data_IF_537469523672
#
_entry.id   IF_537469523672
#
_cell.length_a   1.000
_cell.length_b   1.000
_cell.length_c   1.000
_cell.angle_alpha   90.00
_cell.angle_beta   90.00
_cell.angle_gamma   90.00
#
_symmetry.space_group_name_H-M   'P 1'
#
loop_
_entity.id
_entity.type
_entity.pdbx_description
1 polymer ?
#
# COMPACT_ATOMS: atom_id res chain seq x y z
N UNK A 1 -7.45 -5.61 11.36
CA UNK A 1 -6.73 -4.52 12.27
C UNK A 1 -7.14 -4.72 13.23
N UNK A 2 -6.07 -4.30 14.52
CA UNK A 2 -6.47 -3.76 15.85
C UNK A 2 -7.07 -2.22 15.59
N UNK A 3 -7.30 -1.20 17.09
CA UNK A 3 -7.66 -0.39 17.57
C UNK A 3 -6.67 0.18 17.46
N UNK A 4 -5.11 -0.20 17.38
CA UNK A 4 -3.89 0.43 18.00
C UNK A 4 -3.84 1.06 16.26
N UNK A 5 -3.91 -0.32 15.39
CA UNK A 5 -3.30 0.00 13.85
C UNK A 5 -4.41 0.87 13.47
N UNK A 6 -5.13 0.88 13.95
CA UNK A 6 -6.55 2.13 13.39
C UNK A 6 -6.04 2.95 13.74
N UNK A 7 -5.56 3.19 14.50
CA UNK A 7 -5.29 4.89 15.51
C UNK A 7 -4.13 5.01 14.65
N UNK A 8 -3.09 4.69 14.04
CA UNK A 8 -2.04 4.42 14.00
C UNK A 8 -2.65 5.17 12.16
N UNK A 9 -3.56 4.35 11.34
CA UNK A 9 -3.81 4.69 10.06
C UNK A 9 -4.52 6.19 9.79
N UNK A 10 -5.12 6.39 10.73
CA UNK A 10 -5.56 7.90 10.84
C UNK A 10 -4.86 8.97 11.15
N UNK A 11 -3.56 8.91 12.22
CA UNK A 11 -2.80 9.94 12.02
C UNK A 11 -2.00 9.58 10.66
N UNK A 12 -1.86 8.58 10.05
CA UNK A 12 -1.06 8.67 8.66
C UNK A 12 -2.02 9.72 7.23
N UNK A 13 -3.55 9.82 7.76
CA UNK A 13 -4.21 10.27 7.15
C UNK A 13 -4.34 12.06 7.25
N UNK A 14 -4.50 12.27 8.61
CA UNK A 14 -3.73 13.63 9.25
C UNK A 14 -2.45 14.48 8.44
N UNK A 15 -1.57 13.64 8.84
CA UNK A 15 -0.72 13.54 8.15
C UNK A 15 -0.98 14.26 6.31
N UNK A 16 -1.55 13.18 5.72
CA UNK A 16 -1.22 13.71 4.47
C UNK A 16 -2.33 14.36 4.11
N UNK A 17 -3.15 15.19 4.55
CA UNK A 17 -4.13 16.05 5.16
C UNK A 17 -3.12 17.57 4.95
N UNK A 18 -2.60 17.62 5.47
CA UNK A 18 -1.17 18.60 6.31
C UNK A 18 -0.35 18.56 5.16
N UNK A 19 0.06 17.53 4.42
CA UNK A 19 1.28 18.11 3.22
C UNK A 19 0.21 18.39 1.94
N UNK A 20 -0.90 17.70 2.09
CA UNK A 20 -1.43 17.88 1.08
C UNK A 20 -1.27 18.80 0.51
N UNK A 21 -1.86 20.49 0.76
CA UNK A 21 -2.03 21.71 0.19
C UNK A 21 -0.27 22.24 0.15
N UNK A 22 0.50 21.79 0.02
CA UNK A 22 1.89 21.96 0.11
C UNK A 22 2.38 21.18 -1.49
N UNK A 23 1.92 20.70 -2.11
CA UNK A 23 2.15 20.13 -3.83
C UNK A 23 2.95 21.14 -3.85
N UNK A 24 4.02 20.83 -4.57
CA UNK A 24 4.86 21.80 -5.60
C UNK A 24 5.15 20.99 -6.91
N UNK A 25 5.91 21.50 -7.70
CA UNK A 25 7.19 20.67 -9.31
C UNK A 25 7.61 19.62 -8.36
N UNK A 26 8.41 20.06 -7.28
CA UNK A 26 9.09 19.16 -6.63
C UNK A 26 8.94 18.07 -5.33
N UNK A 27 7.53 18.26 -5.36
CA UNK A 27 6.67 17.77 -4.03
C UNK A 27 5.45 17.60 -3.78
N UNK A 28 5.22 16.30 -3.41
CA UNK A 28 3.96 15.38 -3.49
C UNK A 28 3.90 14.81 -2.31
N UNK A 29 2.57 14.22 -1.96
CA UNK A 29 2.55 13.37 -0.86
C UNK A 29 1.27 13.02 -1.42
N UNK A 30 0.76 11.09 -0.86
CA UNK A 30 0.31 10.83 -1.25
C UNK A 30 -0.22 9.27 -0.50
N UNK A 31 -1.76 9.26 0.07
CA UNK A 31 -1.84 8.38 1.09
C UNK A 31 -2.38 7.06 0.62
N UNK A 32 -2.25 5.87 0.81
CA UNK A 32 -2.53 4.74 0.45
C UNK A 32 -2.80 3.40 1.86
N UNK A 33 -3.96 3.43 2.19
CA UNK A 33 -3.56 1.90 2.89
C UNK A 33 -3.29 1.05 2.81
N UNK A 34 -2.58 0.53 3.81
CA UNK A 34 -1.88 -0.99 3.48
C UNK A 34 -2.36 -1.70 4.88
N UNK A 35 -4.13 -2.04 5.02
CA UNK A 35 -4.67 -2.87 5.82
C UNK A 35 -4.57 -4.52 5.00
N UNK A 36 -3.17 -4.77 5.51
CA UNK A 36 -2.94 -6.58 5.16
C UNK A 36 -3.99 -7.28 5.98
N UNK A 37 -4.33 -8.48 4.94
CA UNK A 37 -4.90 -9.57 5.43
C UNK A 37 -3.97 -10.64 5.40
N UNK A 38 -3.43 -10.38 6.50
CA UNK A 38 -1.85 -11.70 6.60
C UNK A 38 -2.58 -13.28 6.91
N UNK A 39 -4.20 -13.71 6.73
CA UNK A 39 -4.69 -14.77 7.15
C UNK A 39 -4.54 -15.06 5.66
N UNK A 40 -4.90 -14.36 4.54
CA UNK A 40 -5.20 -14.48 2.98
C UNK A 40 -3.30 -15.03 2.30
N UNK A 41 -2.75 -14.86 3.29
CA UNK A 41 -1.06 -15.29 2.56
C UNK A 41 -0.74 -16.55 3.24
N UNK A 42 0.42 -17.44 1.97
CA UNK A 42 0.80 -18.60 2.58
C UNK A 42 1.45 -18.41 3.26
N UNK A 43 1.04 -19.66 4.15
CA UNK A 43 2.29 -19.71 5.39
C UNK A 43 4.20 -19.40 5.01
N UNK A 44 4.67 -19.37 4.20
CA UNK A 44 5.40 -19.00 3.54
C UNK A 44 5.86 -17.50 2.63
N UNK A 45 4.93 -17.27 3.08
CA UNK A 45 4.63 -15.17 2.63
C UNK A 45 5.46 -14.66 3.90
N UNK A 46 5.46 -15.39 5.07
CA UNK A 46 6.24 -14.82 6.52
C UNK A 46 7.80 -15.36 6.21
N UNK A 47 8.34 -14.98 7.26
CA UNK A 47 9.84 -15.66 7.39
C UNK A 47 9.68 -16.56 8.36
N UNK A 48 10.57 -17.88 7.44
CA UNK A 48 10.76 -19.19 8.68
C UNK A 48 11.49 -19.14 9.70
N UNK A 49 12.13 -17.75 9.64
CA UNK A 49 12.98 -17.58 11.19
C UNK A 49 12.58 -17.27 12.43
N UNK A 50 11.43 -16.46 11.88
CA UNK A 50 10.47 -15.88 13.36
C UNK A 50 9.07 -15.51 13.19
N UNK A 51 8.71 -16.54 11.95
CA UNK A 51 7.07 -16.55 11.45
C UNK A 51 6.44 -15.13 12.11
N UNK A 52 6.87 -13.93 11.52
CA UNK A 52 6.34 -12.90 11.70
C UNK A 52 7.28 -11.93 10.60
N UNK A 53 8.16 -11.70 10.80
CA UNK A 53 8.66 -10.44 9.26
C UNK A 53 8.01 -11.34 8.01
N UNK A 54 7.82 -10.50 6.71
CA UNK A 54 7.61 -11.00 5.63
C UNK A 54 8.80 -11.59 5.14
N UNK A 55 8.57 -12.76 4.43
CA UNK A 55 9.94 -13.07 3.68
C UNK A 55 10.18 -12.37 2.51
N UNK A 56 11.12 -13.22 1.68
CA UNK A 56 10.96 -12.29 0.06
C UNK A 56 9.61 -12.32 -0.59
N UNK A 57 9.09 -13.79 -0.45
CA UNK A 57 7.71 -13.86 -1.36
C UNK A 57 6.57 -12.59 -0.48
N UNK A 58 6.43 -12.10 0.55
CA UNK A 58 5.42 -11.31 1.07
C UNK A 58 6.33 -9.98 1.10
N UNK A 59 7.39 -9.37 0.74
CA UNK A 59 8.38 -8.10 0.27
C UNK A 59 7.86 -8.25 -1.04
N UNK A 60 7.83 -8.73 -1.78
CA UNK A 60 7.91 -8.95 -3.30
C UNK A 60 5.87 -8.36 -3.86
N UNK A 61 5.02 -9.50 -2.92
CA UNK A 61 4.02 -8.81 -3.06
C UNK A 61 3.44 -7.69 -2.88
N UNK A 62 3.47 -7.14 -1.45
CA UNK A 62 3.33 -6.04 -1.09
C UNK A 62 4.29 -4.97 -1.69
N UNK A 63 5.38 -5.35 -2.42
CA UNK A 63 6.18 -4.29 -3.54
C UNK A 63 4.92 -3.69 -4.60
N UNK A 64 4.35 -5.13 -5.36
CA UNK A 64 3.64 -5.39 -6.73
C UNK A 64 2.09 -4.22 -5.83
N UNK A 65 1.88 -4.50 -5.34
CA UNK A 65 0.36 -4.25 -4.60
C UNK A 65 0.61 -2.84 -4.20
N UNK A 66 1.58 -2.03 -3.37
CA UNK A 66 2.02 -0.64 -3.45
C UNK A 66 2.14 0.01 -4.63
N UNK A 67 2.87 -0.76 -6.12
CA UNK A 67 2.98 0.25 -7.01
C UNK A 67 1.81 0.23 -7.67
N UNK A 68 1.27 -0.74 -7.93
CA UNK A 68 -0.58 -0.71 -8.43
C UNK A 68 -1.15 0.08 -7.98
N UNK A 69 -1.24 0.67 -6.56
CA UNK A 69 -1.73 1.82 -6.24
C UNK A 69 -1.52 2.71 -6.47
N UNK A 70 0.05 3.52 -6.95
CA UNK A 70 0.24 4.60 -7.34
C UNK A 70 -0.30 5.74 -8.33
N UNK A 71 -1.32 4.27 -9.17
CA UNK A 71 -1.85 5.35 -10.32
C UNK A 71 -3.06 5.50 -10.15
N UNK A 72 -3.76 4.74 -8.90
CA UNK A 72 -5.34 4.99 -8.86
C UNK A 72 -5.78 5.53 -7.85
N UNK A 73 -6.83 6.13 -8.02
CA UNK A 73 -7.45 7.12 -7.20
C UNK A 73 -7.65 6.60 -6.12
N UNK A 74 -7.38 7.39 -4.78
CA UNK A 74 -8.09 6.82 -3.66
C UNK A 74 -8.76 6.13 -3.09
N UNK A 75 -10.04 6.48 -3.58
CA UNK A 75 -11.30 5.52 -3.59
C UNK A 75 -11.63 4.56 -4.34
N UNK A 76 -10.62 4.28 -5.20
CA UNK A 76 -10.12 2.91 -5.98
C UNK A 76 -9.43 2.08 -5.48
N UNK A 77 -8.26 2.51 -4.97
CA UNK A 77 -7.31 1.70 -4.02
C UNK A 77 -8.19 0.74 -2.96
N UNK A 78 -7.60 -0.50 -2.88
CA UNK A 78 -8.06 -1.94 -2.15
C UNK A 78 -8.20 -1.11 -0.91
N UNK A 79 -9.41 -1.32 -0.37
CA UNK A 79 -9.38 -1.24 1.43
C UNK A 79 -8.67 -1.92 2.16
N UNK A 80 -8.39 -3.15 1.76
CA UNK A 80 -7.13 -4.45 1.85
C UNK A 80 -6.69 -5.15 0.99
N UNK A 81 -5.45 -5.49 1.75
CA UNK A 81 -4.48 -6.06 0.48
C UNK A 81 -4.86 -7.27 0.84
N UNK A 82 -5.15 -8.76 0.03
CA UNK A 82 -5.50 -9.65 0.03
C UNK A 82 -4.49 -10.27 -0.93
N UNK A 83 -3.53 -11.68 -0.73
CA UNK A 83 -3.01 -12.45 -1.69
C UNK A 83 -3.45 -12.77 -2.95
N UNK A 84 -2.81 -12.28 -3.51
CA UNK A 84 -3.50 -12.76 -5.79
C UNK A 84 -2.06 -13.21 -5.83
N UNK A 85 -1.91 -14.78 -6.37
CA UNK A 85 -0.66 -15.34 -6.51
C UNK A 85 -0.39 -14.72 -7.54
N UNK A 86 -1.05 -14.73 -8.63
CA UNK A 86 -0.84 -14.05 -9.78
C UNK A 86 -0.90 -12.73 -10.12
N UNK A 87 -0.82 -11.79 -8.90
CA UNK A 87 -0.88 -10.36 -8.86
C UNK A 87 0.40 -9.84 -10.19
N UNK A 88 0.22 -9.19 -11.25
CA UNK A 88 0.67 -8.54 -11.92
C UNK A 88 1.37 -6.97 -11.83
N UNK A 89 2.52 -6.70 -12.02
CA UNK A 89 2.98 -5.26 -11.68
C UNK A 89 2.51 -4.50 -13.22
N UNK A 90 1.75 -3.86 -12.35
CA UNK A 90 1.07 -2.56 -13.52
C UNK A 90 2.33 -1.64 -14.71
N UNK A 91 1.73 -1.39 -15.50
CA UNK A 91 3.06 -0.68 -16.55
C UNK A 91 2.37 0.21 -17.20
N UNK A 92 2.48 1.67 -16.41
CA UNK A 92 2.03 2.81 -16.45
C UNK A 92 2.04 3.25 -18.50
N UNK A 93 1.59 3.81 -18.79
CA UNK A 93 1.36 4.65 -20.08
C UNK A 93 1.58 6.16 -19.80
N UNK A 94 1.78 6.79 -20.55
CA UNK A 94 1.92 8.65 -20.82
C UNK A 94 0.71 9.50 -20.65
N UNK A 95 -0.45 8.44 -19.94
CA UNK A 95 -1.88 9.18 -19.58
C UNK A 95 -1.39 9.11 -18.18
N UNK A 96 -0.90 7.88 -17.38
CA UNK A 96 -0.92 7.90 -16.19
C UNK A 96 0.27 9.04 -15.24
N UNK A 97 -0.35 9.18 -14.31
CA UNK A 97 0.14 9.90 -13.13
C UNK A 97 -0.26 9.72 -11.79
N UNK A 98 0.71 9.56 -11.17
CA UNK A 98 0.37 9.64 -9.56
C UNK A 98 -0.50 10.70 -9.06
N UNK A 99 -1.55 9.24 -8.44
CA UNK A 99 -2.74 9.74 -7.60
C UNK A 99 -2.22 10.79 -6.66
N UNK A 100 -2.10 12.15 -6.43
CA UNK A 100 -1.70 12.49 -5.08
C UNK A 100 -2.71 13.49 -4.58
N UNK A 101 -3.98 13.54 -5.03
CA UNK A 101 -5.12 14.13 -4.50
C UNK A 101 -6.23 12.67 -3.52
#
# INVERSE_FOLDING_TARGET
MDLVSAGYTEQLRLIHQKYKPLRTDTFGVMFSPANIDVSSFPVNGLSNIDCFHPSTLGHEYVAKSLWNTLFVPLESKPKEMRWVHDLEVYCPSEVDRFQLD
#
